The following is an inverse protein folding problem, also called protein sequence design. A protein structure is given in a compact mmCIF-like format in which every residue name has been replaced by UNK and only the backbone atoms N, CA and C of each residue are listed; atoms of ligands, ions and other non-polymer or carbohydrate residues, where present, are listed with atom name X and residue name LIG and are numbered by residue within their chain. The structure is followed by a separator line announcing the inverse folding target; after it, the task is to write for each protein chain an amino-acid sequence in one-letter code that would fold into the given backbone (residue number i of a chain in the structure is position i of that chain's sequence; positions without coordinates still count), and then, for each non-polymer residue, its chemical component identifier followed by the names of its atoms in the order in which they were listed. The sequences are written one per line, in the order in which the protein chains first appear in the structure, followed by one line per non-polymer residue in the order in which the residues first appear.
data_IF_454423271845
#
_entry.id   IF_454423271845
#
_cell.length_a   1.000
_cell.length_b   1.000
_cell.length_c   1.000
_cell.angle_alpha   90.00
_cell.angle_beta   90.00
_cell.angle_gamma   90.00
#
_symmetry.space_group_name_H-M   'P 1'
#
loop_
_entity.id
_entity.type
_entity.pdbx_description
1 polymer ?
#
# COMPACT_ATOMS: atom_id res chain seq x y z
N UNK A 1 -13.46 -8.84 0.27
CA UNK A 1 -12.42 -9.84 0.12
C UNK A 1 -12.16 -10.56 -1.04
N UNK A 2 -13.62 -11.10 -1.38
CA UNK A 2 -13.09 -12.56 -2.78
C UNK A 2 -13.34 -11.10 -4.21
N UNK A 3 -13.50 -10.33 -4.33
CA UNK A 3 -13.64 -9.62 -5.87
C UNK A 3 -12.06 -9.29 -5.94
N UNK A 4 -11.29 -9.62 -5.50
CA UNK A 4 -9.76 -9.68 -5.74
C UNK A 4 -9.40 -10.78 -5.08
N UNK A 5 -10.18 -11.88 -4.84
CA UNK A 5 -9.12 -13.00 -4.80
C UNK A 5 -8.22 -13.15 -2.64
N UNK A 6 -8.36 -12.19 -2.20
CA UNK A 6 -8.40 -12.17 -0.80
C UNK A 6 -9.05 -13.18 -0.43
N UNK A 7 -8.66 -14.30 0.00
CA UNK A 7 -9.73 -15.05 0.00
C UNK A 7 -9.10 -15.84 1.42
N UNK A 8 -7.96 -15.47 2.27
CA UNK A 8 -7.38 -15.74 3.30
C UNK A 8 -7.36 -14.60 4.11
N UNK A 9 -7.43 -13.27 3.80
CA UNK A 9 -7.74 -12.65 4.56
C UNK A 9 -9.14 -12.75 5.71
N UNK A 10 -9.11 -12.24 6.97
CA UNK A 10 -9.91 -12.08 8.07
C UNK A 10 -9.44 -10.57 8.53
N UNK A 11 -10.76 -10.15 8.94
CA UNK A 11 -11.03 -8.79 9.61
C UNK A 11 -11.40 -9.04 11.10
N UNK A 12 -10.86 -8.49 11.97
CA UNK A 12 -11.25 -8.43 13.68
C UNK A 12 -12.86 -7.59 13.57
N UNK A 13 -13.87 -8.11 14.20
CA UNK A 13 -14.86 -7.23 14.85
C UNK A 13 -15.13 -6.98 16.38
N UNK A 14 -15.34 -6.15 16.80
CA UNK A 14 -15.55 -5.73 18.19
C UNK A 14 -16.57 -6.35 18.75
N UNK A 15 -17.16 -6.78 19.86
CA UNK A 15 -18.23 -7.56 20.62
C UNK A 15 -19.68 -7.46 20.30
N UNK A 16 -20.09 -6.29 19.53
CA UNK A 16 -21.38 -5.58 19.29
C UNK A 16 -21.21 -6.25 17.48
N UNK A 17 -20.28 -6.37 16.45
CA UNK A 17 -20.41 -6.87 15.36
C UNK A 17 -19.86 -6.18 14.38
N UNK A 18 -19.06 -5.37 15.27
CA UNK A 18 -18.76 -3.69 14.09
C UNK A 18 -17.27 -3.94 13.72
N UNK A 19 -17.00 -3.91 12.47
CA UNK A 19 -15.90 -4.03 11.92
C UNK A 19 -14.80 -3.20 12.39
N UNK A 20 -13.51 -3.60 12.78
CA UNK A 20 -12.53 -2.98 13.31
C UNK A 20 -11.64 -2.35 11.98
N UNK A 21 -12.56 -1.10 11.68
CA UNK A 21 -11.71 -0.58 10.50
C UNK A 21 -10.17 -0.31 10.44
N UNK A 22 -9.50 -0.02 11.59
CA UNK A 22 -8.43 0.66 12.03
C UNK A 22 -7.04 0.02 12.20
N UNK A 23 -7.49 -1.27 12.07
CA UNK A 23 -6.55 -2.48 12.50
C UNK A 23 -7.25 -3.99 12.32
N UNK A 24 -6.65 -4.80 12.89
CA UNK A 24 -6.73 -6.48 13.13
C UNK A 24 -7.24 -7.39 11.77
N UNK A 25 -6.73 -6.31 10.23
CA UNK A 25 -6.90 -7.62 9.14
C UNK A 25 -5.85 -8.46 9.00
N UNK A 26 -6.07 -9.38 9.18
CA UNK A 26 -5.25 -10.64 8.95
C UNK A 26 -4.82 -11.28 7.60
N UNK A 27 -3.81 -11.38 7.25
CA UNK A 27 -3.71 -11.76 5.71
C UNK A 27 -2.66 -12.11 5.89
N UNK A 28 -2.17 -13.22 4.28
CA UNK A 28 -1.22 -13.61 4.46
C UNK A 28 -0.31 -13.09 2.48
N UNK A 29 0.79 -12.99 3.21
CA UNK A 29 1.45 -11.88 1.89
C UNK A 29 0.94 -11.61 0.52
N UNK A 30 0.65 -12.55 0.05
CA UNK A 30 0.31 -13.04 -1.30
C UNK A 30 -1.04 -12.25 -1.42
N UNK A 31 -2.04 -12.24 -0.12
CA UNK A 31 -3.35 -11.42 -0.50
C UNK A 31 -3.17 -9.97 -0.37
N UNK A 32 -2.66 -9.75 0.88
CA UNK A 32 -1.46 -7.67 0.73
C UNK A 32 -0.96 -7.39 -0.81
N UNK A 33 -0.43 -8.48 -1.61
CA UNK A 33 -0.23 -7.90 -2.88
C UNK A 33 -1.00 -8.24 -3.53
N UNK A 34 -2.16 -8.50 -3.64
CA UNK A 34 -3.57 -8.26 -4.43
C UNK A 34 -3.83 -6.91 -4.31
N UNK A 35 -3.77 -6.79 -2.79
CA UNK A 35 -4.73 -5.34 -2.38
C UNK A 35 -3.64 -4.03 -2.98
N UNK A 36 -2.15 -4.39 -3.06
CA UNK A 36 -1.52 -3.29 -3.67
C UNK A 36 -1.54 -3.36 -5.01
N UNK A 37 -2.19 -4.64 -5.60
CA UNK A 37 -2.24 -3.99 -7.22
C UNK A 37 -3.27 -4.21 -7.58
N UNK A 38 -4.56 -3.66 -6.85
CA UNK A 38 -5.42 -3.40 -7.23
C UNK A 38 -5.29 -1.56 -6.86
N UNK A 39 -4.49 -1.35 -5.71
CA UNK A 39 -4.64 0.12 -5.82
C UNK A 39 -3.72 0.76 -6.96
N UNK A 40 -2.43 -0.28 -7.47
CA UNK A 40 -1.66 0.01 -8.77
C UNK A 40 -2.68 0.33 -10.54
N UNK A 41 -3.80 -0.93 -10.14
CA UNK A 41 -4.40 -0.81 -11.22
C UNK A 41 -5.81 0.21 -11.41
N UNK A 42 -5.81 0.97 -10.10
CA UNK A 42 -6.74 2.71 -10.01
C UNK A 42 -7.68 2.01 -9.47
N UNK A 43 -8.23 0.89 -8.78
CA UNK A 43 -9.12 -0.35 -8.34
C UNK A 43 -9.71 -0.68 -9.21
N UNK A 44 -9.24 -0.97 -10.68
CA UNK A 44 -9.78 -2.36 -11.35
C UNK A 44 -8.72 -3.62 -11.54
N UNK A 45 -9.90 -4.58 -10.96
CA UNK A 45 -9.70 -5.93 -11.37
C UNK A 45 -10.61 -6.61 -12.06
N UNK A 46 -9.75 -7.81 -12.75
CA UNK A 46 -10.10 -8.68 -14.02
C UNK A 46 -11.25 -7.88 -14.71
N UNK A 47 -11.16 -6.81 -15.32
CA UNK A 47 -12.00 -5.96 -15.97
C UNK A 47 -13.15 -5.06 -15.17
N UNK A 48 -13.34 -5.44 -14.36
CA UNK A 48 -14.34 -4.84 -13.04
C UNK A 48 -13.61 -4.06 -12.68
N UNK A 49 -14.53 -2.39 -12.44
CA UNK A 49 -14.51 -1.15 -11.81
C UNK A 49 -14.81 -1.72 -10.12
N UNK A 50 -13.63 -1.40 -9.37
CA UNK A 50 -14.52 -1.80 -7.69
C UNK A 50 -14.27 -0.71 -6.90
N UNK A 51 -13.84 0.34 -7.29
CA UNK A 51 -13.65 2.05 -6.53
C UNK A 51 -13.90 3.03 -7.68
N UNK A 52 -14.07 4.14 -7.74
CA UNK A 52 -14.00 5.08 -8.72
C UNK A 52 -13.17 5.54 -9.74
N UNK A 53 -13.42 5.82 -10.71
CA UNK A 53 -12.40 6.21 -11.38
C UNK A 53 -11.35 7.44 -10.97
N UNK A 54 -9.94 7.75 -11.39
CA UNK A 54 -9.10 8.08 -10.58
C UNK A 54 -8.98 8.00 -8.86
N UNK A 55 -9.97 7.28 -8.14
CA UNK A 55 -9.58 7.38 -6.73
C UNK A 55 -8.47 7.28 -6.21
N UNK A 56 -7.46 6.25 -6.46
CA UNK A 56 -5.97 6.01 -6.35
C UNK A 56 -5.05 7.37 -6.68
N UNK A 57 -5.33 8.16 -7.16
CA UNK A 57 -4.92 9.18 -7.50
C UNK A 57 -5.19 10.68 -6.78
N UNK A 58 -6.86 10.63 -6.36
CA UNK A 58 -7.52 11.54 -5.30
C UNK A 58 -7.06 10.84 -4.02
N UNK A 59 -6.83 9.90 -3.77
CA UNK A 59 -6.87 9.42 -2.50
C UNK A 59 -5.46 9.72 -1.76
N UNK A 60 -4.50 9.42 -2.40
CA UNK A 60 -2.91 9.57 -2.43
C UNK A 60 -2.59 11.11 -2.51
N UNK A 61 -3.34 12.30 -2.69
CA UNK A 61 -3.41 13.68 -2.76
C UNK A 61 -2.84 13.95 -1.14
N UNK A 62 -1.74 14.72 -0.83
CA UNK A 62 -1.58 15.38 0.32
C UNK A 62 -2.72 16.04 0.80
N UNK A 63 -2.93 15.66 2.55
CA UNK A 63 -4.39 16.87 3.11
C UNK A 63 -3.80 16.79 4.68
N UNK A 64 -2.39 16.86 4.72
CA UNK A 64 -1.58 16.92 5.98
C UNK A 64 -1.10 18.05 6.00
N UNK A 65 -0.88 18.85 6.84
CA UNK A 65 0.16 20.19 6.81
C UNK A 65 1.70 19.99 7.25
N UNK A 66 2.05 18.78 7.30
CA UNK A 66 3.08 18.60 6.84
C UNK A 66 3.93 17.73 5.70
N UNK A 67 5.06 18.76 5.41
CA UNK A 67 5.33 18.69 3.77
C UNK A 67 6.63 17.45 3.93
N UNK A 68 7.13 16.63 4.75
CA UNK A 68 8.15 15.69 4.66
C UNK A 68 7.05 14.65 4.45
N UNK A 69 6.04 14.15 4.96
CA UNK A 69 5.64 13.23 5.06
C UNK A 69 4.29 13.54 4.61
N UNK A 70 4.04 13.23 2.72
CA UNK A 70 2.45 13.35 2.25
C UNK A 70 1.83 12.36 2.67
N UNK A 71 0.89 12.30 3.28
CA UNK A 71 -0.87 11.45 4.25
C UNK A 71 -2.22 12.02 3.11
N UNK A 72 -2.53 11.18 2.85
CA UNK A 72 -4.25 11.38 2.49
C UNK A 72 -4.90 10.19 1.90
N UNK A 73 -6.06 10.34 2.55
CA UNK A 73 -7.24 9.26 2.41
C UNK A 73 -6.52 7.32 2.91
N UNK A 74 -6.08 7.65 3.83
CA UNK A 74 -5.20 6.51 4.04
C UNK A 74 -3.64 5.99 3.81
N UNK A 75 -3.37 6.51 2.95
CA UNK A 75 -2.31 6.42 2.16
C UNK A 75 -0.71 7.47 2.26
N UNK A 76 -0.15 7.03 2.39
CA UNK A 76 1.27 7.51 2.27
C UNK A 76 2.04 7.55 1.26
N UNK A 77 2.98 8.89 1.23
CA UNK A 77 3.38 8.90 -0.39
C UNK A 77 4.59 9.95 0.37
N UNK A 78 5.64 10.09 -0.67
CA UNK A 78 7.13 11.05 -0.41
C UNK A 78 7.62 10.25 -1.31
N UNK A 79 8.63 11.37 -1.46
CA UNK A 79 9.85 11.05 -2.80
C UNK A 79 8.70 11.62 -4.05
N UNK A 80 9.09 13.32 -4.56
CA UNK A 80 8.30 13.43 -5.47
C UNK A 80 8.93 13.25 -6.88
N UNK A 81 9.89 12.32 -7.38
CA UNK A 81 10.52 11.83 -8.57
C UNK A 81 9.81 10.50 -8.72
N UNK A 82 9.68 9.57 -7.87
CA UNK A 82 8.55 8.04 -8.69
C UNK A 82 7.60 8.22 -7.55
N UNK A 83 7.25 9.31 -6.84
CA UNK A 83 5.87 9.06 -5.89
C UNK A 83 5.35 7.90 -5.64
N UNK A 84 6.10 6.98 -4.47
CA UNK A 84 5.78 5.94 -4.18
C UNK A 84 4.07 6.00 -3.46
N UNK A 85 3.57 4.90 -3.33
CA UNK A 85 2.67 5.34 -2.07
C UNK A 85 2.21 4.05 -1.37
N UNK A 86 1.93 3.94 -0.49
CA UNK A 86 1.65 2.39 0.31
C UNK A 86 0.69 3.06 1.68
N UNK A 87 0.22 1.55 2.06
CA UNK A 87 -0.26 1.58 3.50
C UNK A 87 1.05 1.21 4.78
N UNK A 88 0.67 1.63 5.73
CA UNK A 88 1.95 1.56 6.75
C UNK A 88 0.85 1.11 8.27
N UNK A 89 1.26 0.34 8.76
CA UNK A 89 1.26 -0.67 9.68
C UNK A 89 2.34 -0.60 10.70
N UNK A 90 1.63 -1.19 12.35
CA UNK A 90 2.33 -0.76 13.72
C UNK A 90 3.07 -2.09 12.90
N UNK A 91 4.75 -2.19 13.85
CA UNK A 91 5.95 -2.56 14.15
C UNK A 91 6.27 -2.94 12.60
N UNK A 92 5.81 -2.12 11.44
CA UNK A 92 6.75 -2.29 10.42
C UNK A 92 6.02 -2.80 8.98
N UNK A 93 4.79 -2.83 8.80
CA UNK A 93 3.81 -3.59 7.97
C UNK A 93 3.97 -2.51 6.96
N UNK A 94 3.97 -3.11 5.99
CA UNK A 94 3.94 -2.22 4.59
C UNK A 94 3.53 -2.88 3.24
N UNK A 95 2.53 -1.95 2.61
CA UNK A 95 2.46 -2.68 1.39
C UNK A 95 2.30 -1.13 0.67
N UNK A 96 3.58 -1.01 0.12
CA UNK A 96 4.49 -0.18 -0.71
C UNK A 96 4.29 -0.63 -2.46
N UNK A 97 3.57 0.70 -3.48
CA UNK A 97 3.80 0.52 -4.63
C UNK A 97 4.50 1.72 -5.49
N UNK A 98 5.39 1.32 -6.04
CA UNK A 98 5.82 1.59 -7.02
C UNK A 98 5.28 2.46 -8.29
N UNK A 99 4.51 2.59 -8.96
CA UNK A 99 4.18 2.75 -10.25
C UNK A 99 4.97 3.24 -11.43
N UNK A 100 6.38 4.22 -11.11
CA UNK A 100 7.50 4.13 -12.13
C UNK A 100 8.00 2.74 -12.40
N UNK A 101 7.87 2.07 -11.88
CA UNK A 101 8.92 0.28 -12.04
C UNK A 101 7.63 -0.53 -12.03
N UNK A 102 6.34 -0.51 -11.92
CA UNK A 102 5.62 -1.61 -11.96
C UNK A 102 5.92 -2.62 -10.45
N UNK A 103 6.00 -1.85 -9.45
CA UNK A 103 6.61 -2.93 -8.43
C UNK A 103 5.62 -2.79 -7.55
N UNK A 104 5.37 -3.54 -6.62
CA UNK A 104 5.21 -4.09 -5.09
C UNK A 104 5.41 -4.46 -4.37
N UNK A 105 5.55 -3.83 -3.10
CA UNK A 105 6.91 -4.62 -1.76
C UNK A 105 6.28 -5.03 -0.77
N UNK A 106 5.25 -5.83 -0.65
CA UNK A 106 5.10 -6.42 0.95
C UNK A 106 6.07 -6.35 1.67
N UNK A 107 5.93 -6.28 3.00
CA UNK A 107 6.47 -6.62 4.10
C UNK A 107 5.58 -6.86 4.94
N UNK A 108 5.33 -8.08 5.70
CA UNK A 108 5.37 -8.10 6.98
C UNK A 108 5.91 -8.62 7.73
N UNK A 109 6.37 -7.92 9.13
CA UNK A 109 7.12 -8.70 10.49
C UNK A 109 7.04 -7.85 11.76
N UNK A 110 8.05 -7.92 12.49
CA UNK A 110 8.11 -7.05 13.91
C UNK A 110 9.29 -6.13 13.55
N UNK A 111 9.31 -4.89 13.69
CA UNK A 111 10.58 -3.99 13.35
C UNK A 111 10.05 -2.91 14.64
N UNK A 112 10.82 -2.41 15.49
CA UNK A 112 10.42 -1.60 16.42
C UNK A 112 10.68 -0.52 15.57
N UNK A 113 9.83 0.71 16.18
CA UNK A 113 10.11 2.55 15.53
C UNK A 113 11.21 2.80 15.22
N UNK A 114 12.61 2.80 16.09
CA UNK A 114 13.70 3.54 15.51
C UNK A 114 14.28 2.56 14.40
N UNK A 115 13.95 1.56 14.57
CA UNK A 115 14.03 0.88 12.95
C UNK A 115 13.26 0.94 11.82
N UNK A 116 12.48 2.04 11.95
CA UNK A 116 11.48 2.39 10.89
C UNK A 116 12.35 3.16 9.49
N UNK A 117 12.97 4.05 9.86
CA UNK A 117 14.01 4.63 8.68
C UNK A 117 14.59 3.49 8.11
N UNK A 118 15.45 2.85 8.45
CA UNK A 118 16.25 1.59 7.73
C UNK A 118 15.34 0.76 7.18
N UNK A 119 14.36 0.22 7.87
CA UNK A 119 13.15 -0.43 6.78
C UNK A 119 12.52 0.32 5.71
N UNK A 120 12.24 1.80 5.98
CA UNK A 120 11.46 2.22 4.43
C UNK A 120 12.73 2.76 3.67
N UNK A 121 14.18 2.59 3.70
CA UNK A 121 15.31 2.42 3.11
C UNK A 121 15.48 1.19 2.27
N UNK A 122 15.58 -0.10 2.89
CA UNK A 122 15.47 -1.20 2.33
C UNK A 122 14.52 -1.47 1.66
N UNK A 123 12.84 -1.11 1.71
CA UNK A 123 12.14 -1.24 0.80
C UNK A 123 12.43 -0.31 -0.54
N UNK A 124 13.00 0.83 -0.53
CA UNK A 124 13.16 1.47 -1.52
C UNK A 124 14.69 0.76 -2.36
N UNK A 125 15.32 0.01 -1.54
CA UNK A 125 16.70 -0.34 -2.54
C UNK A 125 15.96 -1.77 -3.25
N UNK A 126 15.38 -2.63 -2.82
CA UNK A 126 14.34 -3.57 -3.39
C UNK A 126 13.96 -3.15 -4.62
N UNK A 127 12.97 -2.15 -4.56
CA UNK A 127 12.33 -1.36 -5.23
C UNK A 127 13.08 -0.61 -7.05
N UNK A 128 14.46 0.11 -6.22
CA UNK A 128 15.05 0.16 -6.99
C UNK A 128 16.27 -0.92 -8.28
N UNK A 129 15.96 -2.17 -7.79
CA UNK A 129 16.65 -3.31 -8.04
C UNK A 129 15.81 -3.33 -9.51
N UNK A 130 14.73 -3.23 -9.91
CA UNK A 130 13.66 -3.22 -11.12
C UNK A 130 13.90 -2.20 -11.52
N UNK A 131 14.05 -2.01 -12.81
CA UNK A 131 13.93 -0.80 -14.18
C UNK A 131 13.37 0.03 -13.91
N UNK A 132 13.32 1.43 -14.31
CA UNK A 132 11.97 2.21 -14.44
C UNK A 132 11.28 2.11 -16.15
N UNK A 133 9.68 1.97 -15.79
CA UNK A 133 8.92 1.87 -17.17
C UNK A 133 9.17 2.75 -18.46
N UNK A 134 10.06 3.97 -18.12
CA UNK A 134 10.49 4.99 -19.08
C UNK A 134 12.00 4.35 -19.45
N UNK A 135 12.81 3.27 -18.83
CA UNK A 135 13.92 3.21 -19.65
C UNK A 135 13.70 1.81 -20.83
N UNK A 136 12.41 0.98 -20.69
CA UNK A 136 11.86 0.45 -21.54
C UNK A 136 11.53 1.00 -22.63
N UNK A 137 11.42 1.99 -22.75
CA UNK A 137 10.64 2.64 -24.05
C UNK A 137 11.44 3.50 -24.96
#
# INVERSE_FOLDING_TARGET
LDPIGMVRARAEYDPAGTFVGSSYVHAPLRDWCRFGLLAMRDGTWDGRRLVPEGWMDWSRRGRNWDETIIHGAHWWTWDHDETPFGAHGFEGQRVICFPARDVIVVRLGRTSSEGGPALNDRVVEIARCFPTLADES
#
